data_IF_328856732069
#
_entry.id   IF_328856732069
#
_cell.length_a   1.000
_cell.length_b   1.000
_cell.length_c   1.000
_cell.angle_alpha   90.00
_cell.angle_beta   90.00
_cell.angle_gamma   90.00
#
_symmetry.space_group_name_H-M   'P 1'
#
loop_
_entity.id
_entity.type
_entity.pdbx_description
1 polymer ?
#
# COMPACT_ATOMS: atom_id res chain seq x y z
N UNK A 1 0.26 -9.46 34.17
CA UNK A 1 0.24 -8.60 33.04
C UNK A 1 0.53 -7.50 33.49
N UNK A 2 2.17 -6.57 32.59
CA UNK A 2 2.52 -5.30 33.20
C UNK A 2 1.60 -4.48 32.58
N UNK A 3 1.75 -2.62 33.55
CA UNK A 3 1.00 -1.86 32.43
C UNK A 3 1.42 -1.20 31.19
N UNK A 4 2.54 -1.75 31.20
CA UNK A 4 2.54 -1.90 29.41
C UNK A 4 1.79 -2.25 28.37
N UNK A 5 1.66 -3.80 28.74
CA UNK A 5 0.83 -4.64 27.98
C UNK A 5 -0.50 -4.50 28.05
N UNK A 6 -0.83 -3.79 28.72
CA UNK A 6 -2.58 -3.24 28.80
C UNK A 6 -2.45 -2.11 27.94
N UNK A 7 -1.56 -1.46 28.17
CA UNK A 7 -1.78 -0.47 27.15
C UNK A 7 -1.82 -0.54 25.31
N UNK A 8 -0.70 -1.71 25.23
CA UNK A 8 -0.36 -2.64 23.79
C UNK A 8 -1.37 -2.74 23.79
N UNK A 9 -2.44 -3.89 24.30
CA UNK A 9 -3.62 -4.32 23.87
C UNK A 9 -4.56 -3.53 23.61
N UNK A 10 -4.65 -2.38 24.51
CA UNK A 10 -5.82 -1.65 23.88
C UNK A 10 -5.76 -0.46 22.65
N UNK A 11 -4.87 -0.41 22.53
CA UNK A 11 -4.02 0.73 21.31
C UNK A 11 -4.04 -0.76 20.28
N UNK A 12 -4.21 -1.84 20.14
CA UNK A 12 -4.28 -2.66 19.07
C UNK A 12 -5.88 -3.03 18.73
N UNK A 13 -7.02 -3.08 19.87
CA UNK A 13 -7.79 -3.21 19.81
C UNK A 13 -8.61 -2.33 19.63
N UNK A 14 -8.14 -1.01 19.41
CA UNK A 14 -8.91 0.40 19.13
C UNK A 14 -8.29 0.53 17.89
N UNK A 15 -7.11 0.29 17.15
CA UNK A 15 -6.82 0.42 15.75
C UNK A 15 -7.83 -0.80 15.22
N UNK A 16 -8.00 -2.10 15.46
CA UNK A 16 -9.35 -3.09 14.72
C UNK A 16 -10.21 -2.29 14.69
N UNK A 17 -10.70 -2.02 15.60
CA UNK A 17 -12.06 -1.18 15.50
C UNK A 17 -12.71 -0.44 14.68
N UNK A 18 -11.17 0.59 14.77
CA UNK A 18 -11.21 1.63 13.86
C UNK A 18 -11.08 1.52 12.70
N UNK A 19 -10.30 0.15 12.14
CA UNK A 19 -10.32 -0.40 11.22
C UNK A 19 -12.19 -1.29 10.27
N UNK A 20 -12.31 -1.63 11.35
CA UNK A 20 -13.54 -2.44 11.30
C UNK A 20 -14.51 -1.34 11.06
N UNK A 21 -13.97 -0.50 11.24
CA UNK A 21 -15.38 0.69 10.98
C UNK A 21 -15.62 1.42 9.74
N UNK A 22 -14.18 1.62 9.51
CA UNK A 22 -13.89 2.06 7.85
C UNK A 22 -14.25 0.64 6.75
N UNK A 23 -14.17 -0.44 7.37
CA UNK A 23 -14.64 -1.08 6.46
C UNK A 23 -16.06 -1.39 6.58
N UNK A 24 -16.96 -1.68 7.08
CA UNK A 24 -18.18 -1.28 7.04
C UNK A 24 -18.50 -0.05 6.62
N UNK A 25 -18.30 0.83 6.37
CA UNK A 25 -18.52 2.47 6.20
C UNK A 25 -18.44 1.93 4.24
N UNK A 26 -17.55 1.28 3.97
CA UNK A 26 -17.22 1.25 2.74
C UNK A 26 -18.12 0.09 2.03
N UNK A 27 -18.19 -1.20 2.75
CA UNK A 27 -18.90 -2.31 2.20
C UNK A 27 -20.33 -2.01 1.34
N UNK A 28 -21.03 -1.07 1.64
CA UNK A 28 -22.26 -0.17 1.32
C UNK A 28 -21.82 0.52 -0.33
N UNK A 29 -20.62 1.01 -0.28
CA UNK A 29 -19.88 1.66 -1.59
C UNK A 29 -19.78 0.87 -2.81
N UNK A 30 -19.12 -0.48 -2.10
CA UNK A 30 -18.05 -1.25 -2.95
C UNK A 30 -18.93 -2.60 -3.28
N UNK A 31 -20.16 -1.92 -4.55
CA UNK A 31 -20.96 -3.11 -5.50
C UNK A 31 -20.13 -3.90 -6.58
N UNK A 32 -19.39 -2.98 -6.91
CA UNK A 32 -19.12 -3.75 -8.38
C UNK A 32 -17.37 -4.23 -8.07
N UNK A 33 -16.52 -5.47 -8.96
CA UNK A 33 -15.11 -5.46 -8.75
C UNK A 33 -14.25 -4.11 -9.01
N UNK A 34 -14.45 -3.28 -9.82
CA UNK A 34 -13.84 -1.92 -9.85
C UNK A 34 -13.88 -1.28 -9.13
N UNK A 35 -15.40 -0.80 -8.15
CA UNK A 35 -15.14 -0.56 -6.84
C UNK A 35 -14.18 -0.67 -5.77
N UNK A 36 -14.25 -1.99 -5.69
CA UNK A 36 -13.47 -2.98 -4.35
C UNK A 36 -12.01 -2.82 -4.87
N UNK A 37 -11.85 -3.17 -5.80
CA UNK A 37 -10.19 -2.62 -6.64
C UNK A 37 -9.23 -1.19 -6.93
N UNK A 38 -10.28 -1.01 -7.14
CA UNK A 38 -9.84 0.57 -7.73
C UNK A 38 -10.37 1.84 -7.23
N UNK A 39 -11.38 1.54 -6.01
CA UNK A 39 -12.27 2.62 -5.74
C UNK A 39 -12.93 3.22 -6.61
N UNK A 40 -13.63 2.53 -7.79
CA UNK A 40 -13.97 2.99 -8.76
C UNK A 40 -13.63 3.64 -9.68
N UNK A 41 -12.65 4.12 -9.89
CA UNK A 41 -11.04 4.55 -10.24
C UNK A 41 -11.27 6.26 -10.28
N UNK A 42 -11.76 6.91 -8.91
CA UNK A 42 -12.00 8.42 -8.15
C UNK A 42 -11.20 8.58 -7.12
N UNK A 43 -10.12 8.26 -7.22
CA UNK A 43 -9.10 8.21 -6.20
C UNK A 43 -8.32 9.31 -6.58
N UNK A 44 -7.75 10.15 -5.59
CA UNK A 44 -6.86 11.12 -5.90
C UNK A 44 -5.42 10.67 -6.21
N UNK A 45 -4.66 11.47 -6.61
CA UNK A 45 -3.04 10.80 -7.01
C UNK A 45 -2.06 10.84 -5.02
N UNK A 46 -2.79 11.84 -4.83
CA UNK A 46 -2.43 11.88 -3.25
C UNK A 46 -2.95 10.07 -2.56
N UNK A 47 -3.73 10.42 -2.07
CA UNK A 47 -4.59 8.58 -1.66
C UNK A 47 -4.10 7.70 -2.75
N UNK A 48 -3.93 7.45 -4.13
CA UNK A 48 -3.57 6.58 -4.69
C UNK A 48 -1.93 5.93 -4.38
N UNK A 49 -0.98 7.25 -4.47
CA UNK A 49 0.39 6.97 -4.10
C UNK A 49 0.79 6.16 -2.84
N UNK A 50 -0.30 6.85 -1.64
CA UNK A 50 -0.33 6.28 -0.07
C UNK A 50 -0.54 4.76 0.06
N UNK A 51 -1.72 4.18 -0.93
CA UNK A 51 -2.23 3.28 -1.15
C UNK A 51 -1.26 2.08 -1.98
N UNK A 52 -0.90 2.36 -2.58
CA UNK A 52 0.09 1.91 -3.53
C UNK A 52 1.42 1.41 -2.46
N UNK A 53 2.12 2.68 -1.68
CA UNK A 53 3.24 2.55 -1.14
C UNK A 53 2.93 1.65 0.21
N UNK A 54 2.15 1.48 0.33
CA UNK A 54 1.15 1.06 1.96
C UNK A 54 0.93 -0.42 1.91
N UNK A 55 0.96 -0.96 0.22
CA UNK A 55 0.16 -2.29 -0.52
C UNK A 55 1.46 -2.83 -1.02
N UNK A 56 2.59 -2.31 -1.42
CA UNK A 56 3.66 -2.63 -2.23
C UNK A 56 4.79 -3.27 -0.91
N UNK A 57 5.21 -2.22 -0.24
CA UNK A 57 5.96 -1.99 1.14
C UNK A 57 5.87 -2.90 2.63
N UNK A 58 4.43 -2.82 2.71
CA UNK A 58 3.89 -3.10 3.77
C UNK A 58 5.03 -3.07 5.01
N UNK A 59 4.75 -4.36 6.26
CA UNK A 59 5.57 -4.01 7.20
C UNK A 59 7.03 -4.16 6.49
N UNK A 60 8.14 -4.18 5.49
CA UNK A 60 9.21 -3.85 5.37
C UNK A 60 10.20 -2.58 5.65
N UNK A 61 8.84 -1.49 4.50
CA UNK A 61 9.18 -0.43 5.04
C UNK A 61 9.25 0.18 6.42
N UNK A 62 9.15 -0.09 7.31
CA UNK A 62 8.50 0.11 8.80
C UNK A 62 9.60 -1.01 9.52
N UNK A 63 9.44 -2.12 9.48
CA UNK A 63 10.59 -3.13 10.06
C UNK A 63 11.59 -3.45 9.35
N UNK A 64 11.76 -4.37 8.47
CA UNK A 64 12.90 -4.66 7.97
C UNK A 64 14.02 -3.51 7.39
N UNK A 65 13.24 -2.43 6.23
CA UNK A 65 14.51 -1.38 6.84
C UNK A 65 15.14 -1.07 7.16
N UNK A 66 14.32 -0.12 8.68
CA UNK A 66 15.08 0.02 10.04
C UNK A 66 15.72 -1.36 11.01
N UNK A 67 15.43 -2.50 10.52
CA UNK A 67 16.65 -3.57 10.95
C UNK A 67 17.45 -3.73 10.85
N UNK A 68 17.39 -4.12 9.14
CA UNK A 68 18.84 -4.00 8.27
C UNK A 68 19.61 -2.75 8.22
N UNK A 69 19.06 -1.79 8.73
CA UNK A 69 20.11 -0.40 9.09
C UNK A 69 20.80 -0.31 10.27
N UNK A 70 20.00 -1.03 11.22
CA UNK A 70 20.75 -1.14 12.36
C UNK A 70 21.77 -3.03 12.74
N UNK A 71 21.70 -3.42 11.68
CA UNK A 71 22.65 -4.65 11.32
C UNK A 71 23.67 -3.87 10.87
N UNK A 72 23.34 -3.61 9.46
CA UNK A 72 24.29 -2.98 8.75
C UNK A 72 24.42 -1.65 8.25
N UNK A 73 24.29 -1.01 9.45
CA UNK A 73 24.64 0.64 9.00
C UNK A 73 24.20 1.14 8.01
N UNK A 74 25.22 2.90 8.10
CA UNK A 74 25.20 3.37 6.49
C UNK A 74 25.08 2.34 5.09
N UNK A 75 25.27 1.54 5.04
CA UNK A 75 25.25 0.46 3.69
C UNK A 75 23.60 -0.12 3.31
N UNK A 76 22.82 0.05 4.76
CA UNK A 76 21.54 0.09 4.42
C UNK A 76 20.21 1.20 3.83
N UNK A 77 21.20 2.26 3.27
CA UNK A 77 20.86 3.35 3.00
C UNK A 77 20.45 3.08 1.53
N UNK A 78 21.82 2.45 0.69
CA UNK A 78 21.42 1.99 -0.86
C UNK A 78 20.29 1.34 -0.70
N UNK A 79 20.08 0.20 -0.35
CA UNK A 79 18.70 0.04 -0.60
C UNK A 79 17.41 1.06 -0.24
N UNK A 80 17.34 1.98 0.31
CA UNK A 80 16.67 2.72 0.68
C UNK A 80 16.30 3.97 -1.05
N UNK A 81 17.93 3.97 -1.29
CA UNK A 81 17.80 4.51 -2.68
C UNK A 81 17.46 3.92 -3.60
N UNK A 82 18.12 2.46 -3.86
CA UNK A 82 17.30 1.82 -4.92
C UNK A 82 16.28 1.78 -4.75
N UNK A 83 15.41 1.32 -3.75
CA UNK A 83 13.70 1.54 -3.69
C UNK A 83 13.34 2.52 -4.63
N UNK A 84 13.82 3.99 -4.03
CA UNK A 84 13.64 5.07 -4.14
C UNK A 84 13.47 5.30 -5.73
N UNK A 85 14.35 4.97 -6.45
CA UNK A 85 14.91 5.49 -7.53
C UNK A 85 14.00 4.30 -8.60
N UNK A 86 13.59 3.11 -7.79
CA UNK A 86 12.96 2.28 -8.67
C UNK A 86 11.53 2.28 -8.94
N UNK A 87 10.87 2.81 -7.82
CA UNK A 87 9.42 3.02 -7.74
C UNK A 87 9.42 4.46 -8.68
N UNK A 88 10.26 5.41 -8.65
CA UNK A 88 10.18 6.55 -9.26
C UNK A 88 9.53 6.13 -10.65
N UNK A 89 11.27 5.52 -11.49
CA UNK A 89 10.94 4.77 -12.72
C UNK A 89 9.96 4.33 -12.93
N UNK A 90 9.43 3.03 -11.98
CA UNK A 90 8.10 2.45 -12.58
C UNK A 90 7.06 3.13 -12.41
N UNK A 91 6.72 4.22 -11.78
CA UNK A 91 5.64 5.23 -12.07
C UNK A 91 6.18 6.32 -13.26
N UNK A 92 7.22 6.53 -13.71
CA UNK A 92 7.72 7.27 -14.85
C UNK A 92 7.59 6.35 -16.14
N UNK A 93 7.67 5.15 -16.31
CA UNK A 93 7.99 4.38 -17.20
C UNK A 93 6.76 3.16 -17.58
N UNK A 94 6.95 2.45 -16.33
CA UNK A 94 5.84 1.24 -16.33
C UNK A 94 4.26 1.50 -16.64
N UNK A 95 3.83 2.58 -15.01
CA UNK A 95 2.56 2.93 -14.85
C UNK A 95 1.84 3.74 -16.09
N UNK A 96 2.51 4.69 -16.75
CA UNK A 96 1.84 5.27 -17.54
C UNK A 96 1.56 4.21 -18.82
N UNK A 97 2.77 3.46 -19.43
CA UNK A 97 2.21 2.34 -20.95
C UNK A 97 1.09 1.24 -19.91
N UNK A 98 1.32 1.04 -19.13
CA UNK A 98 0.59 -0.34 -18.05
C UNK A 98 -1.28 0.87 -18.09
N UNK A 99 -1.14 1.91 -17.83
CA UNK A 99 -2.45 1.94 -17.62
C UNK A 99 -3.30 2.03 -19.37
N UNK A 100 -2.45 2.67 -20.31
CA UNK A 100 -2.69 2.64 -21.68
C UNK A 100 -3.03 1.66 -22.43
N UNK A 101 -2.35 0.10 -21.92
CA UNK A 101 -2.14 -0.92 -22.29
C UNK A 101 -3.56 -1.57 -21.22
N UNK A 102 -3.92 -1.12 -20.33
CA UNK A 102 -4.93 -1.59 -19.63
C UNK A 102 -6.99 -1.25 -20.41
N UNK A 103 -6.67 -0.11 -20.86
CA UNK A 103 -8.03 0.29 -21.10
C UNK A 103 -7.94 -0.39 -22.85
N UNK A 104 -6.75 -0.88 -23.62
CA UNK A 104 -6.80 -1.50 -24.74
C UNK A 104 -7.06 -2.74 -24.46
N UNK A 105 -6.61 -3.56 -23.12
CA UNK A 105 -7.03 -4.80 -23.16
C UNK A 105 -8.69 -4.88 -22.42
N UNK A 106 -9.72 -4.61 -22.93
CA UNK A 106 -10.77 -4.64 -22.34
C UNK A 106 -10.78 -3.89 -20.85
N UNK A 107 -10.05 -3.33 -20.72
CA UNK A 107 -10.25 -2.29 -19.00
C UNK A 107 -10.07 -3.30 -18.05
N UNK A 108 -8.81 -4.57 -18.30
CA UNK A 108 -8.32 -5.21 -17.14
C UNK A 108 -7.94 -4.54 -16.06
N UNK A 109 -8.65 -5.04 -14.60
CA UNK A 109 -8.01 -4.38 -13.50
C UNK A 109 -6.82 -5.28 -13.02
N UNK A 110 -6.57 -6.66 -13.13
CA UNK A 110 -5.40 -7.20 -12.95
C UNK A 110 -5.07 -7.68 -13.82
N UNK A 111 -3.24 -7.87 -13.82
CA UNK A 111 -2.36 -8.27 -14.60
C UNK A 111 -2.92 -9.54 -15.37
N UNK A 112 -3.41 -10.99 -14.39
CA UNK A 112 -4.00 -11.70 -15.13
C UNK A 112 -5.14 -12.02 -15.94
N UNK A 113 -5.83 -10.68 -16.35
CA UNK A 113 -7.04 -10.63 -17.32
C UNK A 113 -6.19 -9.88 -18.68
N UNK A 114 -5.08 -9.43 -18.72
CA UNK A 114 -3.84 -9.13 -19.83
C UNK A 114 -4.10 -10.36 -20.28
#
# INVERSE_FOLDING_TARGET
MTFDSIITIAAFCCYLIFMLCIGMYFVGKNRTTNEYFLGGRQLGSWVTSMSAQASDMSGWLLMGLPGAAYLSGISAGWIAIGLAIGTYLNWLLVAKRLRQYTKTAGDAITLPQF
#
